data_IF_162677057056
#
_entry.id   IF_162677057056
#
_cell.length_a   1.000
_cell.length_b   1.000
_cell.length_c   1.000
_cell.angle_alpha   90.00
_cell.angle_beta   90.00
_cell.angle_gamma   90.00
#
_symmetry.space_group_name_H-M   'P 1'
#
loop_
_entity.id
_entity.type
_entity.pdbx_description
1 polymer ?
#
# COMPACT_ATOMS: atom_id res chain seq x y z
N UNK A 1 24.26 17.00 -17.10
CA UNK A 1 25.31 16.53 -17.70
C UNK A 1 24.94 14.60 -17.54
N UNK A 2 24.05 14.53 -19.06
CA UNK A 2 24.04 13.17 -19.26
C UNK A 2 25.37 12.30 -20.00
N UNK A 3 26.09 11.30 -19.13
CA UNK A 3 27.14 10.52 -19.37
C UNK A 3 26.39 9.90 -20.71
N UNK A 4 26.75 10.34 -22.00
CA UNK A 4 26.34 9.48 -23.10
C UNK A 4 27.20 8.17 -23.58
N UNK A 5 28.06 7.45 -22.83
CA UNK A 5 29.08 6.85 -22.58
C UNK A 5 28.23 5.36 -23.50
N UNK A 6 27.05 4.63 -23.44
CA UNK A 6 26.65 3.74 -23.43
C UNK A 6 25.32 3.88 -24.55
N UNK A 7 25.64 3.56 -26.15
CA UNK A 7 24.89 3.42 -27.01
C UNK A 7 26.02 3.06 -28.12
N UNK A 8 25.93 1.80 -28.65
CA UNK A 8 25.78 1.48 -30.19
C UNK A 8 24.99 0.27 -29.95
N UNK A 9 24.34 -0.05 -31.59
CA UNK A 9 23.20 -0.95 -32.05
C UNK A 9 23.88 -2.57 -31.88
N UNK A 10 23.29 -3.13 -31.93
CA UNK A 10 23.50 -4.21 -31.56
C UNK A 10 23.32 -5.72 -30.36
N UNK A 11 21.61 -4.98 -29.75
CA UNK A 11 21.49 -6.78 -28.93
C UNK A 11 22.26 -7.43 -27.51
N UNK A 12 22.13 -6.80 -26.98
CA UNK A 12 23.01 -7.49 -25.79
C UNK A 12 22.57 -6.38 -24.90
N UNK A 13 21.94 -7.16 -23.62
CA UNK A 13 21.33 -6.28 -22.37
C UNK A 13 22.44 -6.42 -21.77
N UNK A 14 23.52 -5.58 -21.06
CA UNK A 14 24.73 -5.95 -19.93
C UNK A 14 23.95 -7.13 -19.00
N UNK A 15 24.98 -8.00 -18.25
CA UNK A 15 25.19 -8.98 -17.25
C UNK A 15 24.22 -7.68 -15.94
N UNK A 16 24.00 -8.36 -15.27
CA UNK A 16 23.34 -7.08 -13.76
C UNK A 16 24.43 -6.88 -13.11
N UNK A 17 25.42 -7.33 -13.24
CA UNK A 17 26.94 -6.90 -12.42
C UNK A 17 27.15 -5.62 -13.26
N UNK A 18 27.30 -5.58 -14.24
CA UNK A 18 27.76 -3.69 -14.85
C UNK A 18 26.88 -3.05 -14.82
N UNK A 19 25.47 -2.90 -14.53
CA UNK A 19 24.63 -1.88 -14.32
C UNK A 19 25.30 -1.12 -13.04
N UNK A 20 25.09 0.48 -13.60
CA UNK A 20 25.57 1.40 -12.60
C UNK A 20 24.48 1.21 -10.96
N UNK A 21 25.32 0.91 -10.21
CA UNK A 21 24.17 0.67 -8.62
C UNK A 21 23.18 1.41 -8.55
N UNK A 22 22.85 2.74 -9.20
CA UNK A 22 21.93 3.72 -9.30
C UNK A 22 20.88 3.07 -9.93
N UNK A 23 20.91 2.70 -11.19
CA UNK A 23 20.21 2.02 -12.20
C UNK A 23 19.49 0.81 -11.76
N UNK A 24 19.84 -0.32 -11.15
CA UNK A 24 19.22 -1.50 -10.11
C UNK A 24 18.80 -0.92 -9.15
N UNK A 25 19.20 0.03 -8.58
CA UNK A 25 18.45 0.75 -7.16
C UNK A 25 17.28 0.68 -7.61
N UNK A 26 17.20 2.11 -8.46
CA UNK A 26 15.85 2.99 -9.14
C UNK A 26 14.92 1.50 -10.02
N UNK A 27 15.09 1.14 -10.23
CA UNK A 27 14.43 -0.38 -10.59
C UNK A 27 13.78 -1.16 -9.83
N UNK A 28 15.01 -1.74 -9.14
CA UNK A 28 14.21 -2.17 -7.47
C UNK A 28 13.24 -1.16 -6.76
N UNK A 29 13.00 -0.25 -6.89
CA UNK A 29 12.39 0.70 -5.94
C UNK A 29 10.81 1.04 -7.00
N UNK A 30 11.47 1.12 -8.61
CA UNK A 30 9.71 1.08 -8.83
C UNK A 30 9.07 0.26 -8.89
N UNK A 31 9.89 -1.11 -8.84
CA UNK A 31 8.93 -2.51 -8.43
C UNK A 31 8.17 -2.52 -7.39
N UNK A 32 8.86 -1.64 -6.35
CA UNK A 32 8.48 -1.62 -4.81
C UNK A 32 7.27 -0.98 -5.04
N UNK A 33 7.19 0.06 -5.82
CA UNK A 33 6.44 1.45 -5.58
C UNK A 33 4.90 0.76 -6.32
N UNK A 34 5.25 0.15 -7.30
CA UNK A 34 4.20 -0.45 -7.71
C UNK A 34 3.69 -1.62 -7.74
N UNK A 35 4.08 -2.70 -6.94
CA UNK A 35 3.22 -3.18 -6.23
C UNK A 35 2.57 -3.02 -5.00
N UNK A 36 3.48 -2.14 -4.07
CA UNK A 36 2.42 -1.04 -2.97
C UNK A 36 1.49 -0.41 -3.88
N UNK A 37 1.44 -0.01 -4.92
CA UNK A 37 0.12 0.69 -5.39
C UNK A 37 -0.83 -0.19 -5.73
N UNK A 38 -0.77 -1.63 -6.05
CA UNK A 38 -1.46 -2.73 -6.32
C UNK A 38 -1.37 -3.20 -4.92
N UNK A 39 -1.16 -3.44 -4.03
CA UNK A 39 -1.60 -3.71 -2.72
C UNK A 39 -2.47 -3.06 -1.92
N UNK A 40 -2.17 -1.89 -2.03
CA UNK A 40 -3.24 -0.93 -1.36
C UNK A 40 -4.74 -0.89 -2.23
N UNK A 41 -4.95 -0.67 -3.66
CA UNK A 41 -5.75 -1.38 -4.39
C UNK A 41 -6.70 -2.50 -3.96
N UNK A 42 -5.58 -3.66 -3.84
CA UNK A 42 -6.10 -4.79 -3.52
C UNK A 42 -6.81 -4.28 -2.32
N UNK A 43 -6.46 -4.45 -1.21
CA UNK A 43 -6.92 -3.82 0.48
C UNK A 43 -7.91 -3.01 0.62
N UNK A 44 -8.04 -1.86 -0.38
CA UNK A 44 -9.17 -1.25 -0.45
C UNK A 44 -10.15 -2.03 -0.80
N UNK A 45 -10.43 -2.56 -2.01
CA UNK A 45 -11.54 -3.61 -2.25
C UNK A 45 -12.23 -4.86 -0.95
N UNK A 46 -11.23 -5.46 -0.42
CA UNK A 46 -11.06 -5.80 0.79
C UNK A 46 -11.90 -5.19 1.70
N UNK A 47 -11.38 -3.82 1.99
CA UNK A 47 -12.01 -3.54 3.55
C UNK A 47 -12.95 -2.66 3.71
N UNK A 48 -13.26 -2.29 2.15
CA UNK A 48 -14.66 -1.06 2.03
C UNK A 48 -15.52 -2.45 0.56
N UNK A 49 -15.76 -3.29 1.16
CA UNK A 49 -16.56 -3.83 0.02
C UNK A 49 -17.75 -4.05 0.59
N UNK A 50 -18.49 -3.68 -0.90
CA UNK A 50 -19.89 -3.40 -1.26
C UNK A 50 -20.21 -2.04 -0.19
N UNK A 51 -19.10 -0.90 -0.22
CA UNK A 51 -19.09 0.86 0.26
C UNK A 51 -18.85 1.26 -1.05
N UNK A 52 -19.66 1.24 -2.14
CA UNK A 52 -18.75 1.83 -3.15
C UNK A 52 -19.03 3.50 -2.96
N UNK A 53 -19.30 4.07 -2.13
CA UNK A 53 -18.63 5.55 -1.78
C UNK A 53 -17.65 5.69 -1.03
N UNK A 54 -17.35 4.58 -0.14
CA UNK A 54 -15.80 4.15 0.41
C UNK A 54 -14.82 3.70 -0.52
N UNK A 55 -15.42 3.24 -1.33
CA UNK A 55 -14.45 2.40 -2.45
C UNK A 55 -13.64 3.40 -3.51
N UNK A 56 -14.74 4.43 -3.83
CA UNK A 56 -14.15 5.32 -4.72
C UNK A 56 -13.47 6.73 -3.71
N UNK A 57 -14.19 6.88 -2.68
CA UNK A 57 -13.14 7.95 -2.33
C UNK A 57 -11.16 7.62 -1.63
N UNK A 58 -11.43 6.08 -1.26
CA UNK A 58 -10.30 5.48 -1.18
C UNK A 58 -9.42 5.43 -3.07
N UNK A 59 -9.86 5.10 -3.96
CA UNK A 59 -9.79 5.42 -5.12
C UNK A 59 -8.66 6.20 -5.66
N UNK A 60 -9.55 7.75 -5.40
CA UNK A 60 -9.36 8.82 -5.75
C UNK A 60 -8.15 9.17 -4.63
N UNK A 61 -7.85 8.85 -3.56
CA UNK A 61 -7.17 9.46 -2.61
C UNK A 61 -5.56 8.59 -3.16
N UNK A 62 -5.91 7.41 -3.31
CA UNK A 62 -4.74 6.26 -3.19
C UNK A 62 -3.92 6.95 -5.00
N UNK A 63 -4.33 7.14 -5.93
CA UNK A 63 -4.19 8.21 -7.02
C UNK A 63 -3.60 9.23 -6.99
N UNK A 64 -3.97 10.36 -6.84
CA UNK A 64 -3.53 11.12 -5.84
C UNK A 64 -2.49 11.26 -5.16
N UNK A 65 -1.94 10.57 -4.38
CA UNK A 65 -0.84 10.51 -3.34
C UNK A 65 -0.27 10.02 -4.16
N UNK A 66 -0.20 8.87 -4.96
CA UNK A 66 0.73 8.53 -6.20
C UNK A 66 0.98 9.24 -7.17
N UNK A 67 0.25 10.05 -7.89
CA UNK A 67 0.58 11.47 -8.47
C UNK A 67 1.21 12.65 -7.72
N UNK A 68 0.46 12.82 -6.61
CA UNK A 68 1.67 13.79 -6.16
C UNK A 68 3.12 13.94 -6.12
N UNK A 69 3.25 12.38 -6.08
CA UNK A 69 4.71 12.01 -5.57
C UNK A 69 5.83 11.58 -6.99
N UNK A 70 5.18 11.41 -7.92
CA UNK A 70 5.06 10.91 -9.05
C UNK A 70 6.87 11.34 -9.57
N UNK A 71 6.72 12.64 -9.54
CA UNK A 71 8.35 13.73 -10.07
C UNK A 71 9.39 13.28 -8.45
N UNK A 72 9.33 12.87 -7.80
CA UNK A 72 10.50 12.63 -6.76
C UNK A 72 11.20 11.30 -7.31
N UNK A 73 12.63 12.07 -7.08
CA UNK A 73 13.88 11.06 -7.96
C UNK A 73 14.79 10.81 -6.48
N UNK A 74 14.63 11.39 -5.20
CA UNK A 74 15.26 10.82 -4.21
C UNK A 74 15.34 9.52 -3.85
N UNK A 75 16.16 8.62 -4.15
CA UNK A 75 16.27 7.71 -3.65
C UNK A 75 15.79 7.32 -2.12
N UNK A 76 16.25 7.87 -1.43
CA UNK A 76 15.55 8.10 -0.04
C UNK A 76 14.31 8.61 0.57
N UNK A 77 13.70 9.54 0.13
CA UNK A 77 12.42 9.92 -0.07
C UNK A 77 11.55 8.97 -0.97
N UNK A 78 11.82 7.97 -1.70
CA UNK A 78 10.98 7.11 -2.06
C UNK A 78 11.04 5.77 -1.10
N UNK A 79 12.06 5.36 -0.65
CA UNK A 79 12.09 4.71 0.43
C UNK A 79 10.93 4.72 1.41
N UNK A 80 10.86 6.12 2.13
CA UNK A 80 10.24 6.87 3.04
C UNK A 80 8.61 6.46 2.44
N UNK A 81 8.83 7.09 1.10
CA UNK A 81 7.00 7.08 0.79
C UNK A 81 6.68 5.27 0.77
N UNK A 82 7.39 4.71 0.40
CA UNK A 82 7.28 3.01 0.07
C UNK A 82 6.42 2.61 1.63
N UNK A 83 7.30 2.89 2.89
CA UNK A 83 6.92 2.43 3.85
C UNK A 83 6.14 3.16 4.62
N UNK A 84 5.68 4.24 4.55
CA UNK A 84 4.45 5.21 4.86
C UNK A 84 3.31 4.29 4.55
N UNK A 85 3.30 4.39 2.74
CA UNK A 85 2.15 3.15 2.27
C UNK A 85 2.09 1.81 2.79
N UNK A 86 3.03 1.24 2.87
CA UNK A 86 2.99 0.00 3.42
C UNK A 86 2.44 0.16 4.89
N UNK A 87 2.72 1.02 5.88
CA UNK A 87 2.48 0.82 7.04
C UNK A 87 0.56 1.22 7.19
N UNK A 88 0.40 2.17 6.31
CA UNK A 88 -1.14 2.77 5.90
C UNK A 88 -1.42 0.91 5.51
N UNK A 89 -1.10 0.75 4.57
CA UNK A 89 -1.91 -0.59 3.74
C UNK A 89 -2.43 -1.53 5.08
N UNK A 90 -0.88 -1.51 6.18
CA UNK A 90 -1.22 -2.41 7.35
C UNK A 90 -2.28 -1.94 7.90
N UNK A 91 -2.65 -1.05 8.43
CA UNK A 91 -3.71 0.11 9.25
C UNK A 91 -4.88 -0.18 8.51
N UNK A 92 -5.43 -0.45 7.10
CA UNK A 92 -6.37 -0.85 6.64
C UNK A 92 -7.00 -2.20 6.61
N UNK A 93 -5.60 -2.82 6.74
CA UNK A 93 -6.19 -4.24 6.93
C UNK A 93 -6.66 -4.34 8.43
N UNK A 94 -5.90 -4.36 9.40
CA UNK A 94 -6.13 -4.62 10.67
C UNK A 94 -6.68 -4.21 11.42
N UNK A 95 -7.28 -2.60 11.29
CA UNK A 95 -7.94 -1.80 11.99
C UNK A 95 -9.18 -1.16 11.56
N UNK A 96 -9.56 -1.42 10.54
CA UNK A 96 -10.94 -0.63 9.69
C UNK A 96 -12.14 -2.08 9.86
N UNK A 97 -12.71 -1.45 10.26
CA UNK A 97 -14.42 -2.52 10.15
C UNK A 97 -15.58 -1.37 9.94
N UNK A 98 -16.06 -1.85 8.77
CA UNK A 98 -17.47 -1.48 8.39
C UNK A 98 -18.53 -1.43 9.20
N UNK A 99 -18.97 -0.13 9.31
CA UNK A 99 -20.30 -0.04 10.04
C UNK A 99 -21.54 -0.13 8.91
N UNK A 100 -22.65 -0.57 9.08
CA UNK A 100 -23.82 -0.42 8.47
C UNK A 100 -25.08 0.37 9.08
N UNK A 101 -25.13 1.53 9.00
CA UNK A 101 -26.83 1.79 9.62
C UNK A 101 -27.79 1.05 9.51
N UNK A 102 -28.60 0.62 10.74
CA UNK A 102 -29.93 0.08 10.07
C UNK A 102 -30.66 0.90 10.56
N UNK A 103 -32.21 0.89 10.45
CA UNK A 103 -33.20 1.66 11.27
C UNK A 103 -33.30 0.87 12.52
N UNK A 104 -33.85 2.08 13.64
CA UNK A 104 -34.12 2.13 14.83
C UNK A 104 -32.18 2.97 15.44
N UNK A 105 -32.03 3.84 15.13
CA UNK A 105 -30.57 4.16 15.76
C UNK A 105 -29.10 3.16 16.01
N UNK A 106 -29.46 1.98 15.52
CA UNK A 106 -28.38 0.88 15.34
C UNK A 106 -27.78 0.85 14.73
N UNK A 107 -26.52 0.05 15.01
CA UNK A 107 -25.22 -0.11 13.75
C UNK A 107 -25.12 -1.46 13.49
N UNK A 108 -25.51 -1.99 12.48
CA UNK A 108 -24.45 -3.08 12.40
C UNK A 108 -22.94 -3.39 11.41
N UNK A 109 -22.24 -3.76 12.20
CA UNK A 109 -20.47 -3.89 11.71
C UNK A 109 -20.67 -5.26 11.27
N UNK A 110 -19.14 -4.97 10.89
CA UNK A 110 -19.16 -6.23 9.08
C UNK A 110 -17.88 -6.25 10.13
N UNK A 111 -16.96 -6.90 10.67
CA UNK A 111 -15.87 -7.02 11.01
C UNK A 111 -15.24 -8.27 9.73
N UNK A 112 -14.28 -8.65 9.15
CA UNK A 112 -13.52 -8.98 8.23
C UNK A 112 -12.52 -10.14 9.97
N UNK A 113 -13.21 -11.82 8.45
CA UNK A 113 -12.11 -13.35 9.50
C UNK A 113 -11.00 -12.54 10.02
N UNK A 114 -9.78 -11.95 9.43
CA UNK A 114 -8.68 -11.72 9.78
C UNK A 114 -8.82 -10.90 11.12
N UNK A 115 -9.67 -10.29 11.53
CA UNK A 115 -10.25 -9.10 12.92
C UNK A 115 -10.37 -9.95 13.79
N UNK A 116 -10.98 -10.81 13.53
CA UNK A 116 -11.82 -12.25 14.62
C UNK A 116 -11.01 -13.30 15.35
N UNK A 117 -10.83 -12.86 16.55
CA UNK A 117 -9.66 -13.94 17.17
C UNK A 117 -10.81 -14.94 17.97
N UNK A 118 -10.18 -16.15 17.33
CA UNK A 118 -10.94 -17.48 18.12
C UNK A 118 -10.95 -17.37 19.12
N UNK A 119 -11.52 -17.99 20.20
CA UNK A 119 -11.60 -18.58 21.32
C UNK A 119 -11.13 -17.48 22.16
N UNK A 120 -11.14 -16.55 22.44
CA UNK A 120 -10.37 -15.43 23.17
C UNK A 120 -11.65 -15.98 24.67
N UNK A 121 -11.11 -16.12 26.03
CA UNK A 121 -12.43 -15.81 26.92
C UNK A 121 -12.45 -14.83 27.18
N UNK A 122 -14.01 -14.33 27.48
CA UNK A 122 -14.41 -13.07 28.13
C UNK A 122 -13.85 -12.66 29.10
N UNK A 123 -13.21 -11.33 29.23
CA UNK A 123 -12.57 -10.83 30.29
C UNK A 123 -13.24 -9.62 31.15
N UNK A 124 -13.47 -9.23 31.80
CA UNK A 124 -14.28 -7.82 32.01
C UNK A 124 -13.49 -6.88 32.61
N UNK A 125 -11.95 -7.37 32.63
CA UNK A 125 -11.26 -6.13 32.97
C UNK A 125 -10.34 -6.44 31.34
N UNK A 126 -10.28 -4.96 31.26
CA UNK A 126 -9.32 -4.75 30.08
C UNK A 126 -7.95 -5.47 30.32
N UNK A 127 -7.33 -6.42 29.21
CA UNK A 127 -6.03 -6.78 29.04
C UNK A 127 -5.35 -6.05 28.95
N UNK A 128 -3.87 -5.52 29.02
CA UNK A 128 -3.22 -4.69 28.25
C UNK A 128 -2.40 -5.45 27.51
N UNK A 129 -2.51 -4.73 26.20
CA UNK A 129 -1.74 -5.29 25.63
C UNK A 129 0.10 -5.18 25.64
N UNK A 130 0.62 -6.40 25.57
CA UNK A 130 1.81 -5.93 25.52
C UNK A 130 2.76 -5.72 24.39
#
# INVERSE_FOLDING_TARGET
MMSSDWLPGGGATPPLEKWPQAEARAMGQAAKVLQLFKTLHRTRQQVFKNDARALEAARIKINEEFKCNKTETSPRKIEELIKIGSDVELILRTSVIQGIHTDHNTLKLVPRKDLLIENVPYCDAPTQKQ
#
